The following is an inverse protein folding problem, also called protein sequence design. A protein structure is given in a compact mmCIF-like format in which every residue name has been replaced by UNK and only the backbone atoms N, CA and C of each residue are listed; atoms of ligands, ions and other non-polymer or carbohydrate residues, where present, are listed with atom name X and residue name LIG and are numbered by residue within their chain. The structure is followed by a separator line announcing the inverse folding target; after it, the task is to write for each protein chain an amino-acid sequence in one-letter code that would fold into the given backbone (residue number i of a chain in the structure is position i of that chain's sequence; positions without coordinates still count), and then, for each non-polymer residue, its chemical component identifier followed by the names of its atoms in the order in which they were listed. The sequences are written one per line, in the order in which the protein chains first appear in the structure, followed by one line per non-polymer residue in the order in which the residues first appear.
data_IF_952812936648
#
_entry.id   IF_952812936648
#
_cell.length_a   1.000
_cell.length_b   1.000
_cell.length_c   1.000
_cell.angle_alpha   90.00
_cell.angle_beta   90.00
_cell.angle_gamma   90.00
#
_symmetry.space_group_name_H-M   'P 1'
#
loop_
_entity.id
_entity.type
_entity.pdbx_description
1 polymer ?
#
# COMPACT_ATOMS: atom_id res chain seq x y z
N UNK A 1 65.93 -30.60 -31.12
CA UNK A 1 64.54 -29.77 -32.19
C UNK A 1 64.43 -28.70 -31.29
N UNK A 2 64.12 -27.81 -31.40
CA UNK A 2 63.88 -26.32 -30.76
C UNK A 2 62.55 -26.04 -31.81
N UNK A 3 61.54 -25.82 -30.98
CA UNK A 3 60.76 -25.19 -31.85
C UNK A 3 60.59 -24.02 -31.28
N UNK A 4 60.76 -23.11 -31.92
CA UNK A 4 60.51 -21.61 -31.91
C UNK A 4 59.40 -21.26 -31.97
N UNK A 5 58.41 -20.96 -30.98
CA UNK A 5 57.02 -20.92 -31.27
C UNK A 5 57.02 -19.32 -31.25
N UNK A 6 56.44 -18.76 -32.54
CA UNK A 6 56.14 -17.16 -33.09
C UNK A 6 55.44 -17.00 -32.11
N UNK A 7 55.64 -15.85 -31.35
CA UNK A 7 54.40 -14.75 -30.83
C UNK A 7 54.45 -14.02 -31.86
N UNK A 8 53.26 -14.59 -32.16
CA UNK A 8 51.97 -13.52 -32.91
C UNK A 8 51.65 -12.32 -31.93
N UNK A 9 52.44 -11.35 -32.02
CA UNK A 9 51.77 -9.93 -31.76
C UNK A 9 50.85 -9.54 -32.46
N UNK A 10 49.37 -9.88 -32.12
CA UNK A 10 48.11 -9.52 -32.71
C UNK A 10 47.72 -7.87 -32.11
N UNK A 11 48.42 -6.97 -33.14
CA UNK A 11 48.09 -5.65 -33.55
C UNK A 11 46.48 -5.83 -33.67
N UNK A 12 45.70 -5.26 -32.54
CA UNK A 12 44.15 -4.74 -32.86
C UNK A 12 44.08 -4.02 -34.13
N UNK A 13 42.91 -4.31 -34.74
CA UNK A 13 42.38 -3.43 -35.98
C UNK A 13 41.90 -2.29 -35.25
N UNK A 14 42.57 -0.87 -35.71
CA UNK A 14 41.84 0.82 -34.81
C UNK A 14 39.96 0.47 -35.32
N UNK A 15 39.83 -0.46 -36.26
CA UNK A 15 38.51 -0.39 -36.58
C UNK A 15 37.87 -1.18 -35.32
N UNK A 16 38.42 -2.25 -34.53
CA UNK A 16 37.59 -2.51 -33.70
C UNK A 16 37.58 -2.55 -32.49
N UNK A 17 38.43 -1.34 -31.86
CA UNK A 17 38.66 -0.70 -31.23
C UNK A 17 37.56 0.51 -30.92
N UNK A 18 37.70 1.60 -31.95
CA UNK A 18 36.33 1.72 -32.44
C UNK A 18 35.10 1.36 -31.91
N UNK A 19 35.19 0.42 -32.71
CA UNK A 19 33.26 -0.13 -32.25
C UNK A 19 33.29 -0.68 -31.25
N UNK A 20 34.20 -1.27 -30.69
CA UNK A 20 33.89 -1.55 -28.61
C UNK A 20 33.31 -0.27 -28.04
N UNK A 21 34.16 0.78 -28.35
CA UNK A 21 34.44 2.01 -27.48
C UNK A 21 32.91 2.43 -27.70
N UNK A 22 32.46 2.26 -29.50
CA UNK A 22 30.97 3.17 -29.44
C UNK A 22 29.79 2.07 -28.60
N UNK A 23 30.11 0.49 -28.57
CA UNK A 23 29.33 -0.29 -28.18
C UNK A 23 29.32 -0.11 -26.33
N UNK A 24 30.56 0.40 -25.77
CA UNK A 24 30.74 0.66 -24.51
C UNK A 24 29.72 1.78 -23.99
N UNK A 25 29.89 3.27 -24.49
CA UNK A 25 29.19 4.43 -24.58
C UNK A 25 27.68 4.04 -24.67
N UNK A 26 27.08 3.27 -25.59
CA UNK A 26 26.02 2.93 -25.64
C UNK A 26 25.22 1.89 -24.29
N UNK A 27 25.98 1.27 -24.33
CA UNK A 27 26.06 0.09 -22.74
C UNK A 27 26.01 0.82 -21.37
N UNK A 28 27.14 1.62 -21.27
CA UNK A 28 27.03 2.27 -20.08
C UNK A 28 26.46 3.57 -19.84
N UNK A 29 25.57 4.21 -20.99
CA UNK A 29 24.45 4.98 -21.27
C UNK A 29 23.10 4.53 -20.54
N UNK A 30 22.81 3.31 -21.30
CA UNK A 30 21.66 2.40 -21.02
C UNK A 30 21.61 2.13 -19.54
N UNK A 31 22.50 1.51 -19.04
CA UNK A 31 22.32 1.08 -17.54
C UNK A 31 22.58 2.14 -16.37
N UNK A 32 23.08 3.48 -16.92
CA UNK A 32 22.87 4.80 -16.35
C UNK A 32 21.84 5.04 -15.86
N UNK A 33 21.03 4.93 -17.06
CA UNK A 33 19.19 5.36 -17.58
C UNK A 33 18.81 4.57 -16.46
N UNK A 34 18.75 3.38 -16.75
CA UNK A 34 17.94 2.13 -15.78
C UNK A 34 17.83 2.09 -14.33
N UNK A 35 19.22 2.51 -14.16
CA UNK A 35 19.39 2.93 -12.81
C UNK A 35 19.28 3.88 -11.82
N UNK A 36 19.18 5.03 -12.41
CA UNK A 36 18.41 6.58 -12.45
C UNK A 36 17.16 6.66 -11.93
N UNK A 37 16.42 5.63 -13.11
CA UNK A 37 14.72 5.38 -13.38
C UNK A 37 14.53 4.34 -12.19
N UNK A 38 15.16 3.71 -11.79
CA UNK A 38 14.90 2.64 -10.65
C UNK A 38 14.83 3.11 -9.45
N UNK A 39 15.75 4.12 -8.85
CA UNK A 39 16.41 5.16 -7.60
C UNK A 39 14.80 5.83 -7.58
N UNK A 40 14.25 6.33 -8.88
CA UNK A 40 13.45 7.34 -8.65
C UNK A 40 11.87 6.31 -8.82
N UNK A 41 11.92 5.51 -9.23
CA UNK A 41 10.27 4.21 -8.74
C UNK A 41 10.11 3.80 -7.01
N UNK A 42 12.27 3.52 -6.92
CA UNK A 42 11.68 3.37 -5.44
C UNK A 42 11.62 4.42 -4.43
N UNK A 43 11.97 5.72 -4.68
CA UNK A 43 11.56 6.66 -3.53
C UNK A 43 9.77 7.46 -3.55
N UNK A 44 9.58 6.95 -5.02
CA UNK A 44 8.09 7.21 -5.73
C UNK A 44 7.05 5.93 -4.54
N UNK A 45 7.72 5.21 -4.72
CA UNK A 45 7.31 3.53 -4.03
C UNK A 45 7.31 4.12 -2.48
N UNK A 46 8.59 4.00 -1.64
CA UNK A 46 8.44 4.43 -0.55
C UNK A 46 7.62 5.67 -0.37
N UNK A 47 7.06 6.72 -1.16
CA UNK A 47 6.12 7.60 -0.61
C UNK A 47 5.19 7.29 -0.36
N UNK A 48 4.64 6.73 -1.45
CA UNK A 48 3.68 5.63 -1.34
C UNK A 48 2.89 4.78 -0.38
N UNK A 49 3.66 4.16 -0.26
CA UNK A 49 4.10 3.09 1.00
C UNK A 49 3.35 3.46 2.89
N UNK A 50 4.39 4.99 2.33
CA UNK A 50 4.18 5.85 4.01
C UNK A 50 2.72 6.36 4.13
N UNK A 51 2.22 7.01 2.46
CA UNK A 51 0.88 7.57 2.51
C UNK A 51 0.08 6.72 2.80
N UNK A 52 0.32 5.42 2.48
CA UNK A 52 -1.06 4.42 2.55
C UNK A 52 -0.89 3.93 4.06
N UNK A 53 0.35 4.30 4.73
CA UNK A 53 0.16 3.69 6.33
C UNK A 53 0.06 5.03 6.72
N UNK A 54 -0.01 6.14 6.57
CA UNK A 54 -0.52 7.28 7.63
C UNK A 54 -1.99 7.07 6.86
N UNK A 55 -3.00 7.03 6.07
CA UNK A 55 -4.13 7.24 5.71
C UNK A 55 -4.98 5.91 6.45
N UNK A 56 -4.46 4.82 6.61
CA UNK A 56 -4.84 3.71 7.31
C UNK A 56 -4.80 3.80 8.38
N UNK A 57 -3.67 4.34 9.36
CA UNK A 57 -3.39 4.77 10.95
C UNK A 57 -4.58 6.38 10.87
N UNK A 58 -4.88 7.12 10.47
CA UNK A 58 -6.41 8.06 10.30
C UNK A 58 -7.61 7.35 9.84
N UNK A 59 -7.98 6.35 9.38
CA UNK A 59 -8.82 6.05 9.24
C UNK A 59 -9.23 4.85 10.15
N UNK A 60 -8.02 4.02 10.88
CA UNK A 60 -8.14 3.14 11.93
C UNK A 60 -8.49 4.02 13.15
N UNK A 61 -8.15 5.18 13.21
CA UNK A 61 -8.43 6.21 14.53
C UNK A 61 -10.28 6.51 14.55
N UNK A 62 -10.69 7.19 13.43
CA UNK A 62 -11.70 7.54 12.98
C UNK A 62 -13.14 6.19 13.32
N UNK A 63 -12.05 4.89 12.66
CA UNK A 63 -12.95 3.86 13.80
C UNK A 63 -13.35 3.78 14.75
N UNK A 64 -12.00 3.85 15.45
CA UNK A 64 -11.95 3.60 16.79
C UNK A 64 -12.35 4.41 17.95
N UNK A 65 -12.56 5.48 17.61
CA UNK A 65 -13.31 6.41 18.35
C UNK A 65 -14.56 6.91 18.35
N UNK A 66 -15.17 6.72 16.65
CA UNK A 66 -16.14 6.75 15.98
C UNK A 66 -15.96 8.18 15.14
N UNK A 67 -16.98 7.89 14.04
CA UNK A 67 -17.14 9.15 13.35
C UNK A 67 -17.57 10.56 13.27
N UNK A 68 -18.99 10.01 14.52
CA UNK A 68 -19.82 10.71 15.10
C UNK A 68 -19.06 12.01 16.25
N UNK A 69 -17.88 11.52 16.94
CA UNK A 69 -17.29 11.84 17.75
C UNK A 69 -15.96 12.98 17.83
N UNK A 70 -15.44 12.16 15.91
CA UNK A 70 -14.12 12.30 16.06
C UNK A 70 -13.76 13.82 15.67
N UNK A 71 -15.00 14.79 15.26
CA UNK A 71 -14.25 16.49 14.98
C UNK A 71 -14.52 17.18 16.38
N UNK A 72 -14.95 16.49 16.97
CA UNK A 72 -15.03 16.86 18.83
C UNK A 72 -13.75 17.17 19.63
N UNK A 73 -13.07 15.59 19.57
CA UNK A 73 -12.06 15.16 20.33
C UNK A 73 -10.57 15.45 19.38
N UNK A 74 -11.00 15.44 17.97
CA UNK A 74 -9.39 15.66 17.46
C UNK A 74 -9.35 16.85 16.00
N UNK A 75 -8.37 17.47 15.68
CA UNK A 75 -8.14 18.52 15.13
C UNK A 75 -8.51 17.73 13.50
N UNK A 76 -9.56 18.26 12.73
CA UNK A 76 -9.84 17.87 11.09
C UNK A 76 -8.48 17.90 10.57
N UNK A 77 -7.67 18.81 10.61
CA UNK A 77 -6.47 19.21 9.71
C UNK A 77 -5.27 19.75 10.98
N UNK A 78 -4.16 19.15 10.17
CA UNK A 78 -3.00 19.00 11.09
C UNK A 78 -1.93 18.71 10.71
N UNK A 79 -0.64 18.82 11.33
CA UNK A 79 0.65 17.85 11.12
C UNK A 79 0.62 16.26 11.89
N UNK A 80 0.91 15.41 10.72
CA UNK A 80 1.09 13.99 11.60
C UNK A 80 1.81 14.11 12.99
N UNK A 81 1.44 12.66 13.50
CA UNK A 81 2.56 12.66 15.07
C UNK A 81 3.65 12.01 14.07
N UNK A 82 4.68 12.48 15.28
CA UNK A 82 6.08 12.02 15.35
C UNK A 82 6.07 10.52 15.11
N UNK A 83 7.13 10.10 13.89
CA UNK A 83 8.18 10.62 13.19
C UNK A 83 7.31 11.69 11.98
N UNK A 84 6.56 11.66 11.82
CA UNK A 84 5.99 12.29 10.60
C UNK A 84 5.34 13.37 10.38
N UNK A 85 6.17 14.26 11.20
CA UNK A 85 5.70 15.64 11.50
C UNK A 85 5.74 16.56 10.04
N UNK A 86 6.49 16.26 9.25
CA UNK A 86 6.84 16.78 7.84
C UNK A 86 5.82 16.55 6.87
N UNK A 87 4.55 15.56 7.10
CA UNK A 87 3.53 15.23 6.45
C UNK A 87 1.88 15.97 7.58
N UNK A 88 1.20 16.38 6.33
CA UNK A 88 -0.26 16.86 6.55
C UNK A 88 -1.14 15.87 6.42
N UNK A 89 -2.18 15.77 7.53
CA UNK A 89 -3.08 15.39 7.18
C UNK A 89 -4.60 16.19 7.27
N UNK A 90 -5.45 15.90 6.79
CA UNK A 90 -6.65 16.27 6.36
C UNK A 90 -7.96 15.23 6.86
N UNK A 91 -9.35 15.09 7.35
CA UNK A 91 -10.15 13.99 7.77
C UNK A 91 -11.20 15.35 7.30
N UNK A 92 -12.05 14.78 6.15
CA UNK A 92 -13.37 15.32 6.00
C UNK A 92 -14.61 13.68 6.52
N UNK A 93 -15.50 14.37 7.07
CA UNK A 93 -16.54 14.00 7.55
C UNK A 93 -18.16 13.84 7.07
N UNK A 94 -18.50 13.44 6.32
CA UNK A 94 -19.92 13.81 5.86
C UNK A 94 -20.87 13.05 6.86
N UNK A 95 -21.88 13.91 7.03
CA UNK A 95 -23.12 13.64 7.76
C UNK A 95 -23.88 12.20 7.38
N UNK A 96 -23.92 11.50 8.26
CA UNK A 96 -24.77 10.39 7.58
C UNK A 96 -26.41 10.84 8.34
N UNK A 97 -27.12 10.44 7.64
CA UNK A 97 -28.90 10.64 8.13
C UNK A 97 -29.21 9.58 8.87
N UNK A 98 -29.67 9.46 9.96
CA UNK A 98 -30.28 8.23 10.71
C UNK A 98 -29.12 7.30 10.69
N UNK A 99 -29.69 6.23 10.45
CA UNK A 99 -28.52 4.59 10.27
C UNK A 99 -27.41 4.32 8.86
N UNK A 100 -27.53 5.28 8.30
CA UNK A 100 -26.45 5.39 7.32
C UNK A 100 -25.30 5.87 7.56
N UNK A 101 -24.46 4.96 6.91
CA UNK A 101 -22.75 5.28 7.04
C UNK A 101 -22.44 6.86 6.87
N UNK A 102 -21.38 7.35 7.11
CA UNK A 102 -20.91 7.84 7.36
C UNK A 102 -19.42 7.86 6.65
N UNK A 103 -19.42 8.87 5.29
CA UNK A 103 -18.92 9.09 4.12
C UNK A 103 -17.10 10.18 5.19
N UNK A 104 -16.64 8.76 5.47
CA UNK A 104 -14.82 9.64 5.82
C UNK A 104 -14.22 9.54 4.70
N UNK A 105 -13.49 10.79 4.42
CA UNK A 105 -12.38 11.08 3.59
C UNK A 105 -11.30 11.43 4.19
N UNK A 106 -10.48 10.74 4.45
CA UNK A 106 -8.92 10.72 5.07
C UNK A 106 -7.98 11.39 3.72
N UNK A 107 -6.99 12.76 3.97
CA UNK A 107 -6.48 12.88 2.63
C UNK A 107 -4.83 13.19 3.94
N UNK A 108 -3.73 12.82 3.04
CA UNK A 108 -2.38 13.11 3.72
C UNK A 108 -1.59 13.82 2.37
N UNK A 109 -0.68 14.64 2.75
CA UNK A 109 0.03 16.04 1.93
C UNK A 109 1.85 15.31 2.35
N UNK A 110 2.27 15.13 1.12
CA UNK A 110 3.62 14.84 1.35
C UNK A 110 4.17 15.92 1.54
N UNK A 111 5.77 15.91 2.00
CA UNK A 111 6.34 17.01 1.76
C UNK A 111 6.92 17.62 0.50
N UNK A 112 6.94 16.30 0.02
CA UNK A 112 7.40 17.01 -2.00
C UNK A 112 5.74 18.01 -2.20
N UNK A 113 4.46 17.70 -1.50
CA UNK A 113 3.55 18.73 -1.91
C UNK A 113 2.11 17.98 -2.83
N UNK A 114 2.73 16.48 -2.98
CA UNK A 114 1.89 15.40 -3.52
C UNK A 114 0.82 14.93 -2.22
N UNK A 115 -0.20 14.91 -2.60
CA UNK A 115 -1.40 14.70 -2.29
C UNK A 115 -1.91 12.99 -2.28
N UNK A 116 -2.69 12.32 -1.18
CA UNK A 116 -3.23 11.25 -1.47
C UNK A 116 -4.35 11.04 -0.54
N UNK A 117 -5.36 10.73 -0.98
CA UNK A 117 -6.39 10.77 -0.17
C UNK A 117 -7.41 9.29 -0.26
N UNK A 118 -7.68 8.58 0.31
CA UNK A 118 -9.01 7.61 0.46
C UNK A 118 -10.25 7.52 1.33
N UNK A 119 -11.07 7.39 1.01
CA UNK A 119 -12.86 7.49 1.02
C UNK A 119 -13.27 5.98 1.61
N UNK A 120 -13.79 5.92 2.57
CA UNK A 120 -14.38 4.96 3.34
C UNK A 120 -15.72 5.32 3.92
N UNK A 121 -16.50 4.04 4.06
CA UNK A 121 -17.87 4.15 4.79
C UNK A 121 -17.80 3.42 6.44
N UNK A 122 -17.59 3.97 7.22
CA UNK A 122 -17.55 4.17 9.14
C UNK A 122 -19.42 4.18 9.31
N UNK A 123 -19.29 2.96 9.60
CA UNK A 123 -21.41 2.97 10.41
C UNK A 123 -20.83 3.43 12.05
N UNK A 124 -22.16 4.08 12.13
CA UNK A 124 -22.60 4.74 13.38
C UNK A 124 -22.34 3.77 14.53
N UNK A 125 -21.64 3.95 15.66
CA UNK A 125 -21.52 3.32 16.71
C UNK A 125 -23.37 2.97 17.57
N UNK A 126 -23.73 1.79 17.05
CA UNK A 126 -25.07 1.66 17.96
C UNK A 126 -24.75 1.00 19.35
N UNK A 127 -24.65 2.38 20.26
CA UNK A 127 -24.71 2.17 21.18
C UNK A 127 -23.31 0.91 22.11
N UNK A 128 -23.93 0.83 23.57
CA UNK A 128 -23.45 -0.48 24.49
C UNK A 128 -24.48 -1.11 24.76
N UNK A 129 -25.41 -1.43 23.35
CA UNK A 129 -26.04 -2.99 23.46
C UNK A 129 -25.17 -4.25 23.69
N UNK A 130 -25.38 -4.98 24.49
CA UNK A 130 -24.70 -6.47 24.65
C UNK A 130 -24.80 -6.81 22.96
N UNK A 131 -23.54 -7.39 22.45
CA UNK A 131 -24.22 -7.82 21.05
C UNK A 131 -24.96 -9.21 21.51
N UNK A 132 -25.89 -9.24 20.50
CA UNK A 132 -27.61 -10.40 20.66
C UNK A 132 -26.38 -11.60 20.50
N UNK A 133 -26.61 -12.60 21.27
CA UNK A 133 -26.31 -13.86 21.76
C UNK A 133 -26.39 -14.83 20.54
N UNK A 134 -25.17 -14.88 19.52
CA UNK A 134 -25.08 -15.59 18.51
C UNK A 134 -25.44 -16.76 18.47
N UNK A 135 -25.11 -17.56 19.16
CA UNK A 135 -25.47 -19.12 19.59
C UNK A 135 -26.48 -19.54 19.06
N UNK A 136 -26.26 -20.34 18.80
CA UNK A 136 -27.80 -20.91 18.00
C UNK A 136 -28.62 -21.29 19.73
N UNK A 137 -30.05 -20.83 19.49
CA UNK A 137 -30.33 -21.35 20.88
C UNK A 137 -30.29 -22.93 20.84
N UNK A 138 -30.31 -24.03 20.05
CA UNK A 138 -30.16 -25.40 20.18
C UNK A 138 -28.61 -25.97 19.54
N UNK A 139 -28.11 -27.03 20.02
CA UNK A 139 -26.99 -27.66 20.02
C UNK A 139 -27.26 -27.99 18.44
N UNK A 140 -26.05 -27.70 17.37
CA UNK A 140 -26.16 -28.08 15.83
C UNK A 140 -26.26 -29.83 16.46
N UNK A 141 -27.56 -30.66 16.14
CA UNK A 141 -27.86 -31.96 15.67
C UNK A 141 -27.04 -32.43 14.28
N UNK A 142 -26.19 -32.79 15.07
CA UNK A 142 -25.49 -33.43 12.90
C UNK A 142 -25.86 -34.94 12.56
N UNK A 143 -26.38 -35.84 13.72
CA UNK A 143 -26.47 -36.80 14.13
C UNK A 143 -27.97 -36.79 12.86
N UNK A 144 -28.97 -36.09 13.31
CA UNK A 144 -30.62 -35.84 13.20
C UNK A 144 -30.34 -35.61 11.57
N UNK A 145 -29.44 -34.53 11.24
CA UNK A 145 -29.06 -34.26 9.89
C UNK A 145 -28.71 -34.98 8.84
N UNK A 146 -27.49 -35.92 9.23
CA UNK A 146 -27.40 -36.97 8.67
C UNK A 146 -28.01 -38.16 8.36
N UNK A 147 -29.22 -38.31 9.20
CA UNK A 147 -30.25 -39.40 9.40
C UNK A 147 -31.87 -38.61 7.64
N UNK A 148 -31.65 -37.93 8.20
CA UNK A 148 -32.53 -36.86 6.77
C UNK A 148 -32.34 -37.32 5.77
N UNK A 149 -30.89 -36.94 5.39
CA UNK A 149 -30.35 -36.91 4.01
C UNK A 149 -29.87 -38.26 3.68
N UNK A 150 -30.29 -39.67 4.85
CA UNK A 150 -30.12 -40.75 4.42
C UNK A 150 -31.73 -41.51 4.03
N UNK A 151 -32.28 -40.91 4.59
CA UNK A 151 -33.94 -40.83 4.49
C UNK A 151 -34.59 -40.33 2.87
N UNK A 152 -33.91 -39.17 2.44
CA UNK A 152 -33.80 -38.38 1.43
C UNK A 152 -33.70 -39.62 -0.10
N UNK A 153 -32.49 -40.12 -0.14
CA UNK A 153 -31.50 -41.18 -1.14
C UNK A 153 -32.25 -42.18 -1.30
N UNK A 154 -33.68 -42.90 -0.48
CA UNK A 154 -34.04 -43.93 -0.24
C UNK A 154 -35.51 -44.20 -1.01
#
# INVERSE_FOLDING_TARGET
MVNTDSRKCRGFTLVEVIISGIILVIAAGSLLSLTSQSLNMHRKGEEKILAASLLDELLSKVLTEGAQDFENMHPSRGACEEPFSNWEYEVEIDNAVGTDPYRVNARVVSPNGRTFECATLIAPRLGEEPNPVRAPTEPVDREARWAELLEEEL
#
